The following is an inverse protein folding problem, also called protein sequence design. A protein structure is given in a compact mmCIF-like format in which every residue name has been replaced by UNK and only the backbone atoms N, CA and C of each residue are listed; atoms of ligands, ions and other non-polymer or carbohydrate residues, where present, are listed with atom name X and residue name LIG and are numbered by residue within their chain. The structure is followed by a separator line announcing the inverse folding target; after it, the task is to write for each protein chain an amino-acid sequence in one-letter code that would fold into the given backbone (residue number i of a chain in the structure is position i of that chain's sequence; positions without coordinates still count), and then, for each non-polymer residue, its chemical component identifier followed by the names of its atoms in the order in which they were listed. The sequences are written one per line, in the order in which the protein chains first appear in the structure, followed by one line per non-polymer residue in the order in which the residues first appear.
data_IF_292247183329
#
_entry.id   IF_292247183329
#
_cell.length_a   1.000
_cell.length_b   1.000
_cell.length_c   1.000
_cell.angle_alpha   90.00
_cell.angle_beta   90.00
_cell.angle_gamma   90.00
#
_symmetry.space_group_name_H-M   'P 1'
#
loop_
_entity.id
_entity.type
_entity.pdbx_description
1 polymer ?
#
# COMPACT_ATOMS: atom_id res chain seq x y z
N UNK A 1 -61.45 -4.03 31.20
CA UNK A 1 -61.28 -5.33 32.11
C UNK A 1 -60.58 -5.98 30.90
N UNK A 2 -61.23 -6.82 29.71
CA UNK A 2 -60.37 -7.58 29.15
C UNK A 2 -59.60 -7.50 28.39
N UNK A 3 -59.00 -6.36 27.74
CA UNK A 3 -57.72 -6.27 26.97
C UNK A 3 -56.66 -6.96 27.83
N UNK A 4 -56.19 -6.58 29.50
CA UNK A 4 -55.36 -6.80 30.23
C UNK A 4 -55.31 -8.37 30.11
N UNK A 5 -56.80 -9.03 29.85
CA UNK A 5 -56.48 -10.66 30.46
C UNK A 5 -56.14 -11.24 29.07
N UNK A 6 -56.18 -10.43 27.84
CA UNK A 6 -56.22 -11.05 26.40
C UNK A 6 -54.78 -10.92 25.94
N UNK A 7 -54.45 -9.54 26.36
CA UNK A 7 -52.43 -8.96 26.90
C UNK A 7 -52.47 -10.33 27.23
N UNK A 8 -51.95 -10.79 28.91
CA UNK A 8 -51.71 -11.89 29.39
C UNK A 8 -51.88 -13.26 28.82
N UNK A 9 -52.93 -13.43 27.91
CA UNK A 9 -53.43 -15.20 27.35
C UNK A 9 -52.23 -14.72 26.08
N UNK A 10 -52.41 -13.81 25.15
CA UNK A 10 -51.45 -13.45 24.15
C UNK A 10 -50.20 -13.65 24.65
N UNK A 11 -49.30 -13.23 25.56
CA UNK A 11 -48.16 -13.28 25.81
C UNK A 11 -47.57 -14.68 26.29
N UNK A 12 -48.65 -15.36 27.32
CA UNK A 12 -48.15 -16.77 27.61
C UNK A 12 -48.17 -17.66 26.97
N UNK A 13 -49.31 -17.90 25.65
CA UNK A 13 -49.11 -18.70 24.46
C UNK A 13 -48.18 -18.01 23.46
N UNK A 14 -47.32 -17.28 23.28
CA UNK A 14 -46.70 -16.80 22.29
C UNK A 14 -44.58 -16.55 22.38
N UNK A 15 -44.56 -17.22 24.18
CA UNK A 15 -43.72 -17.28 25.10
C UNK A 15 -42.60 -17.88 24.14
N UNK A 16 -42.48 -18.56 23.50
CA UNK A 16 -41.77 -19.32 22.72
C UNK A 16 -41.29 -18.25 21.59
N UNK A 17 -42.36 -17.84 20.68
CA UNK A 17 -41.85 -16.79 20.20
C UNK A 17 -40.88 -15.42 20.22
N UNK A 18 -41.41 -15.28 21.50
CA UNK A 18 -40.20 -14.26 22.09
C UNK A 18 -39.08 -14.32 22.98
N UNK A 19 -38.66 -15.76 23.36
CA UNK A 19 -37.56 -16.13 23.25
C UNK A 19 -36.79 -16.55 22.22
N UNK A 20 -37.37 -17.43 20.99
CA UNK A 20 -36.61 -16.75 19.68
C UNK A 20 -36.41 -15.61 19.23
N UNK A 21 -37.24 -14.76 19.29
CA UNK A 21 -36.58 -13.44 18.84
C UNK A 21 -35.56 -12.53 19.48
N UNK A 22 -35.51 -13.03 20.83
CA UNK A 22 -34.09 -12.44 22.00
C UNK A 22 -33.18 -13.28 21.34
N UNK A 23 -33.18 -14.60 21.06
CA UNK A 23 -32.34 -15.43 20.79
C UNK A 23 -31.65 -14.43 19.16
N UNK A 24 -32.46 -14.31 18.06
CA UNK A 24 -31.91 -13.79 17.13
C UNK A 24 -31.07 -12.55 17.01
N UNK A 25 -32.20 -11.78 17.97
CA UNK A 25 -31.52 -10.40 18.36
C UNK A 25 -30.29 -10.18 18.99
N UNK A 26 -29.88 -11.11 20.06
CA UNK A 26 -28.56 -11.24 20.53
C UNK A 26 -27.56 -12.15 19.74
N UNK A 27 -27.90 -13.13 18.52
CA UNK A 27 -27.30 -13.25 17.58
C UNK A 27 -26.62 -12.12 16.70
N UNK A 28 -27.67 -11.10 16.42
CA UNK A 28 -27.40 -10.08 15.50
C UNK A 28 -26.46 -9.13 16.17
N UNK A 29 -26.57 -8.62 17.02
CA UNK A 29 -26.00 -7.95 18.22
C UNK A 29 -24.43 -8.34 18.39
N UNK A 30 -24.45 -9.90 18.51
CA UNK A 30 -22.59 -10.73 18.45
C UNK A 30 -22.43 -10.71 16.99
N UNK A 31 -23.09 -10.77 16.35
CA UNK A 31 -22.37 -10.93 14.58
C UNK A 31 -22.16 -9.58 14.50
N UNK A 32 -22.94 -8.62 14.49
CA UNK A 32 -22.19 -6.82 14.35
C UNK A 32 -21.15 -6.95 15.04
N UNK A 33 -20.90 -7.29 16.10
CA UNK A 33 -19.50 -6.88 17.55
C UNK A 33 -18.41 -7.97 16.70
N UNK A 34 -18.54 -9.13 16.16
CA UNK A 34 -17.14 -9.68 15.42
C UNK A 34 -17.23 -8.86 14.22
N UNK A 35 -18.18 -8.34 13.02
CA UNK A 35 -17.88 -7.71 12.30
C UNK A 35 -16.95 -6.44 12.80
N UNK A 36 -17.15 -5.74 13.23
CA UNK A 36 -16.20 -4.91 13.61
C UNK A 36 -14.86 -5.17 14.30
N UNK A 37 -14.88 -6.62 14.60
CA UNK A 37 -13.27 -6.52 15.35
C UNK A 37 -13.09 -7.19 13.81
N UNK A 38 -13.31 -7.78 13.05
CA UNK A 38 -12.70 -8.14 11.78
C UNK A 38 -12.75 -6.69 10.66
N UNK A 39 -13.05 -5.88 10.58
CA UNK A 39 -12.89 -4.43 10.24
C UNK A 39 -11.96 -3.82 10.77
N UNK A 40 -11.71 -3.74 12.20
CA UNK A 40 -10.32 -3.32 12.56
C UNK A 40 -9.45 -4.03 12.55
N UNK A 41 -9.52 -5.82 12.42
CA UNK A 41 -8.29 -6.51 12.26
C UNK A 41 -7.81 -6.45 10.78
N UNK A 42 -8.53 -5.96 9.56
CA UNK A 42 -8.45 -5.55 8.62
C UNK A 42 -7.71 -3.88 8.19
N UNK A 43 -8.62 -3.00 8.71
CA UNK A 43 -7.84 -2.16 8.70
C UNK A 43 -6.62 -2.01 9.38
N UNK A 44 -5.93 -2.61 10.66
CA UNK A 44 -4.76 -2.57 11.53
C UNK A 44 -3.88 -3.30 10.68
N UNK A 45 -4.15 -4.34 10.05
CA UNK A 45 -3.60 -5.06 8.68
C UNK A 45 -3.25 -4.48 7.65
N UNK A 46 -4.21 -3.40 7.31
CA UNK A 46 -3.95 -2.08 5.85
C UNK A 46 -3.33 -1.37 6.39
N UNK A 47 -3.05 -0.80 7.80
CA UNK A 47 -2.51 0.58 8.20
C UNK A 47 -0.57 0.31 7.94
N UNK A 48 -0.16 -0.30 7.85
CA UNK A 48 1.46 -0.44 7.24
C UNK A 48 1.61 -1.25 6.75
N UNK A 49 2.03 -1.23 4.84
CA UNK A 49 3.30 -1.64 4.49
C UNK A 49 4.98 -1.23 4.91
N UNK A 50 4.68 -1.37 6.54
CA UNK A 50 5.59 -0.61 7.47
C UNK A 50 6.87 -1.59 6.52
N UNK A 51 6.94 -2.39 5.86
CA UNK A 51 7.89 -3.05 5.32
C UNK A 51 8.00 -3.08 3.34
N UNK A 52 7.81 -1.91 2.98
CA UNK A 52 7.62 -2.01 1.64
C UNK A 52 6.95 -2.96 1.23
N UNK A 53 5.98 -3.80 1.30
CA UNK A 53 5.51 -5.33 0.56
C UNK A 53 4.00 -4.10 0.22
N UNK A 54 4.09 -4.84 -1.13
CA UNK A 54 2.58 -4.74 -2.15
C UNK A 54 1.94 -5.46 -2.81
N UNK A 55 0.81 -5.55 -2.70
CA UNK A 55 0.39 -6.76 -3.39
C UNK A 55 -0.69 -6.49 -4.89
N UNK A 56 -0.45 -7.33 -5.74
CA UNK A 56 -1.37 -6.99 -6.99
C UNK A 56 -1.86 -6.31 -6.87
N UNK A 57 -2.09 -5.02 -7.69
CA UNK A 57 -3.13 -3.89 -7.45
C UNK A 57 -2.80 -2.13 -6.69
N UNK A 58 -2.10 -2.70 -6.18
CA UNK A 58 -1.39 -1.50 -5.18
C UNK A 58 -0.46 -0.88 -5.88
N UNK A 59 -0.55 -0.65 -6.85
CA UNK A 59 0.56 -0.14 -8.01
C UNK A 59 0.88 1.39 -7.38
N UNK A 60 -0.22 2.56 -7.51
CA UNK A 60 -0.44 3.78 -7.11
C UNK A 60 0.16 3.97 -5.70
N UNK A 61 -0.19 2.95 -4.80
CA UNK A 61 0.37 3.22 -3.19
C UNK A 61 1.85 2.46 -3.82
N UNK A 62 2.16 1.61 -3.98
CA UNK A 62 4.08 1.44 -4.49
C UNK A 62 4.55 2.51 -4.84
N UNK A 63 4.30 3.43 -5.72
CA UNK A 63 4.56 4.09 -6.44
C UNK A 63 4.44 5.47 -5.59
N UNK A 64 3.44 6.07 -4.80
CA UNK A 64 3.40 6.83 -3.42
C UNK A 64 4.84 6.94 -2.39
N UNK A 65 4.69 5.33 -2.12
CA UNK A 65 5.74 4.71 -1.42
C UNK A 65 7.33 5.17 -1.88
N UNK A 66 7.42 4.69 -3.16
CA UNK A 66 8.79 5.29 -3.31
C UNK A 66 9.21 6.69 -3.75
N UNK A 67 8.18 7.05 -4.20
CA UNK A 67 8.30 8.65 -4.47
C UNK A 67 8.74 9.21 -3.17
N UNK A 68 7.71 8.68 -2.04
CA UNK A 68 8.23 9.50 -0.84
C UNK A 68 9.28 9.11 0.18
N UNK A 69 10.20 8.21 -0.41
CA UNK A 69 11.54 7.17 0.23
C UNK A 69 12.70 8.10 -0.59
N UNK A 70 12.05 8.55 -1.96
CA UNK A 70 13.08 9.36 -2.70
C UNK A 70 13.05 11.07 -2.37
N UNK A 71 12.29 11.09 -2.02
CA UNK A 71 12.18 12.69 -1.64
C UNK A 71 12.24 12.97 -0.51
N UNK A 72 12.74 12.30 1.13
CA UNK A 72 13.10 11.91 2.05
C UNK A 72 14.71 12.09 2.69
N UNK A 73 15.49 11.11 0.42
CA UNK A 73 17.02 10.91 0.87
C UNK A 73 17.54 12.35 1.16
N UNK A 74 18.43 11.95 1.88
CA UNK A 74 19.76 12.88 2.34
C UNK A 74 20.71 13.26 1.86
N UNK A 75 21.49 11.77 1.32
CA UNK A 75 22.89 12.00 1.10
C UNK A 75 22.79 11.14 -0.53
N UNK A 76 22.44 10.05 -0.77
CA UNK A 76 22.68 9.01 -1.66
C UNK A 76 21.63 8.52 -2.58
N UNK A 77 21.28 8.20 -3.53
CA UNK A 77 20.25 6.97 -3.95
C UNK A 77 20.97 6.39 -4.90
N UNK A 78 20.89 5.14 -4.63
CA UNK A 78 21.06 3.62 -5.27
C UNK A 78 20.37 2.64 -5.94
N UNK A 79 19.90 3.09 -7.07
CA UNK A 79 18.82 2.17 -8.00
C UNK A 79 19.82 0.94 -8.75
N UNK A 80 19.96 -0.21 -8.32
CA UNK A 80 20.16 -1.20 -9.21
C UNK A 80 19.08 -1.91 -9.83
N UNK A 81 18.71 -1.57 -11.12
CA UNK A 81 17.73 -2.09 -11.57
C UNK A 81 17.92 -2.49 -13.17
N UNK A 82 17.90 -3.31 -13.99
CA UNK A 82 17.90 -4.11 -15.38
C UNK A 82 17.16 -3.23 -16.41
N UNK A 83 15.93 -2.89 -15.99
CA UNK A 83 14.82 -1.97 -16.69
C UNK A 83 14.67 -0.61 -16.66
N UNK A 84 15.42 0.03 -16.50
CA UNK A 84 15.39 1.75 -16.06
C UNK A 84 14.99 2.20 -17.80
N UNK A 85 13.84 2.70 -17.95
CA UNK A 85 13.10 3.93 -18.52
C UNK A 85 12.74 5.35 -17.92
N UNK A 86 12.45 6.35 -18.97
CA UNK A 86 12.47 7.54 -19.10
C UNK A 86 11.54 8.31 -17.91
N UNK A 87 10.75 7.19 -16.69
CA UNK A 87 9.23 7.33 -16.34
C UNK A 87 11.04 6.98 -14.58
N UNK A 88 11.23 5.96 -14.59
CA UNK A 88 12.71 5.65 -13.52
C UNK A 88 13.14 6.99 -13.40
N UNK A 89 13.72 7.40 -14.39
CA UNK A 89 14.48 9.26 -14.33
C UNK A 89 13.79 10.21 -13.92
N UNK A 90 12.59 10.42 -14.15
CA UNK A 90 11.61 11.19 -13.90
C UNK A 90 11.13 11.11 -12.62
N UNK A 91 11.08 9.60 -11.70
CA UNK A 91 11.20 9.47 -10.50
C UNK A 91 11.99 9.92 -9.57
N UNK A 92 13.16 9.58 -10.00
CA UNK A 92 14.65 9.97 -9.31
C UNK A 92 14.94 11.72 -9.38
N UNK A 93 14.13 12.18 -10.43
CA UNK A 93 14.27 13.65 -10.45
C UNK A 93 13.50 14.32 -9.31
N UNK A 94 12.44 13.43 -8.22
CA UNK A 94 12.11 14.37 -7.44
C UNK A 94 12.90 14.28 -5.80
N UNK A 95 14.34 13.76 -6.19
CA UNK A 95 14.93 13.93 -4.88
C UNK A 95 15.34 15.38 -4.95
N UNK A 96 15.63 15.88 -3.58
CA UNK A 96 16.51 16.95 -3.36
C UNK A 96 18.05 17.34 -3.95
N UNK A 97 17.91 18.76 -4.98
CA UNK A 97 18.63 19.16 -5.54
C UNK A 97 20.89 18.88 -4.64
N UNK A 98 20.44 18.26 -3.65
CA UNK A 98 21.95 18.07 -2.67
C UNK A 98 22.51 16.91 -2.88
N UNK A 99 20.72 15.35 -3.22
CA UNK A 99 21.32 14.38 -3.22
C UNK A 99 21.41 13.52 -4.85
N UNK A 100 22.80 12.88 -4.65
CA UNK A 100 23.37 12.24 -5.47
C UNK A 100 22.81 11.24 -6.12
N UNK A 101 22.47 10.67 -6.81
CA UNK A 101 22.21 9.12 -7.68
C UNK A 101 22.34 8.21 -9.04
N UNK A 102 22.86 6.74 -8.23
CA UNK A 102 23.91 6.39 -8.99
C UNK A 102 22.75 5.44 -9.39
N UNK A 103 22.64 4.86 -10.59
CA UNK A 103 21.98 3.71 -11.27
C UNK A 103 22.94 2.69 -11.93
N UNK A 104 22.62 1.37 -11.28
CA UNK A 104 23.45 0.30 -11.49
C UNK A 104 22.79 -0.67 -12.68
N UNK A 105 22.88 -1.10 -13.75
CA UNK A 105 22.39 -1.80 -14.54
C UNK A 105 23.32 -2.72 -15.30
N UNK A 106 22.71 -4.29 -15.77
CA UNK A 106 23.43 -4.73 -16.44
C UNK A 106 24.06 -4.19 -18.20
N UNK A 107 23.12 -3.51 -18.30
CA UNK A 107 23.51 -3.18 -19.58
C UNK A 107 22.74 -2.02 -20.27
N UNK A 108 23.40 -0.81 -21.05
CA UNK A 108 23.15 0.36 -21.26
C UNK A 108 22.75 0.52 -22.51
N UNK A 109 21.41 0.53 -22.58
CA UNK A 109 20.95 0.58 -23.88
C UNK A 109 21.00 2.32 -24.70
N UNK A 110 21.19 2.44 -25.95
CA UNK A 110 21.50 3.41 -27.07
C UNK A 110 20.08 4.40 -26.26
N UNK A 111 18.80 3.56 -26.07
CA UNK A 111 17.39 4.95 -26.13
C UNK A 111 17.96 5.16 -24.62
N UNK A 112 18.35 4.70 -23.02
CA UNK A 112 18.51 5.10 -22.05
C UNK A 112 19.97 5.84 -22.21
N UNK A 113 20.55 6.21 -22.76
CA UNK A 113 21.70 6.79 -22.76
C UNK A 113 20.92 7.86 -23.63
N UNK A 114 20.35 8.22 -24.70
CA UNK A 114 19.82 9.59 -25.21
C UNK A 114 19.02 9.95 -24.15
N UNK A 115 18.34 9.46 -23.15
CA UNK A 115 17.20 9.76 -22.19
C UNK A 115 17.99 10.39 -20.80
N UNK A 116 19.07 9.57 -20.55
CA UNK A 116 19.36 10.53 -19.64
C UNK A 116 20.44 11.56 -19.84
N UNK A 117 20.94 11.79 -21.43
CA UNK A 117 21.73 13.06 -21.81
C UNK A 117 20.46 13.66 -21.77
N UNK A 118 19.46 13.74 -22.29
CA UNK A 118 18.55 14.61 -22.42
C UNK A 118 18.01 15.50 -20.90
N UNK A 119 17.58 14.06 -19.77
CA UNK A 119 17.41 14.70 -18.59
C UNK A 119 18.82 15.04 -17.78
N UNK A 120 19.76 14.82 -17.97
CA UNK A 120 21.08 15.45 -17.16
C UNK A 120 20.92 17.22 -17.86
N UNK A 121 20.65 17.18 -19.21
CA UNK A 121 20.74 18.33 -19.74
C UNK A 121 19.67 19.44 -19.05
N UNK A 122 18.52 19.16 -18.21
CA UNK A 122 17.88 20.27 -17.74
C UNK A 122 17.56 19.54 -16.47
N UNK A 123 17.54 18.88 -15.77
CA UNK A 123 17.64 18.40 -14.51
C UNK A 123 19.00 17.79 -13.45
N UNK A 124 18.65 17.52 -12.05
CA UNK A 124 20.08 17.34 -11.26
C UNK A 124 20.91 15.60 -12.45
N UNK A 125 21.70 15.81 -12.56
CA UNK A 125 22.60 14.68 -13.17
C UNK A 125 22.16 13.50 -12.46
N UNK A 126 21.83 12.51 -12.90
CA UNK A 126 22.11 11.01 -12.37
C UNK A 126 23.34 10.27 -13.35
N UNK A 127 24.21 9.80 -12.81
CA UNK A 127 24.82 8.99 -13.14
C UNK A 127 24.81 6.99 -13.53
N UNK A 128 24.60 6.47 -14.49
CA UNK A 128 24.72 4.93 -14.83
C UNK A 128 26.33 4.20 -14.90
N UNK A 129 25.75 3.86 -13.94
CA UNK A 129 27.46 2.40 -14.19
C UNK A 129 26.71 0.91 -14.72
N UNK A 130 27.72 -0.09 -15.36
CA UNK A 130 27.81 -1.06 -15.60
C UNK A 130 28.11 -1.68 -14.56
N UNK A 131 26.87 -2.56 -13.86
CA UNK A 131 26.87 -3.92 -12.64
C UNK A 131 26.54 -5.25 -13.80
N UNK A 132 27.57 -5.82 -14.06
CA UNK A 132 27.53 -7.42 -14.81
C UNK A 132 27.15 -8.05 -14.15
N UNK A 133 27.49 -7.96 -12.38
CA UNK A 133 26.56 -9.34 -11.36
C UNK A 133 25.33 -8.53 -10.94
N UNK A 134 24.66 -8.26 -11.65
CA UNK A 134 22.79 -7.11 -11.24
C UNK A 134 21.83 -8.48 -12.02
N UNK A 135 21.81 -9.60 -11.05
CA UNK A 135 20.91 -10.91 -11.52
C UNK A 135 19.72 -10.43 -11.29
N UNK A 136 19.09 -9.67 -9.55
CA UNK A 136 18.17 -9.14 -9.15
C UNK A 136 17.86 -7.65 -8.81
N UNK A 137 16.74 -6.84 -8.99
CA UNK A 137 16.70 -6.03 -8.51
C UNK A 137 16.49 -5.38 -6.93
N UNK A 138 17.73 -4.69 -6.63
CA UNK A 138 17.62 -4.55 -5.25
C UNK A 138 17.40 -2.71 -5.27
N UNK A 139 16.80 -2.07 -4.30
CA UNK A 139 17.03 -0.72 -4.09
C UNK A 139 17.31 -0.55 -2.69
N UNK A 140 18.73 -0.13 -2.68
CA UNK A 140 19.53 0.54 -1.60
C UNK A 140 20.11 1.93 -1.24
N UNK A 141 19.62 2.96 -0.25
CA UNK A 141 19.38 3.67 0.12
C UNK A 141 20.07 4.42 1.34
N UNK A 142 21.43 5.21 0.77
CA UNK A 142 22.17 4.95 1.87
C UNK A 142 22.41 6.84 2.40
#
# INVERSE_FOLDING_TARGET
MNAFVEMRKMLASNSVLFHRLDKIELKQIETDQKFEEIFKALESNKLQSEKGIFYNGQIFDAYTFVSDIIRKAESSIILLDNYVDDTVLTLLGKRNDNVTAFIYTKNISNQLRLDLQRYNSQYPPIEVELFSDAQDRICGIF
#
